data_IF_221316112763
#
_entry.id   IF_221316112763
#
_cell.length_a   1.000
_cell.length_b   1.000
_cell.length_c   1.000
_cell.angle_alpha   90.00
_cell.angle_beta   90.00
_cell.angle_gamma   90.00
#
_symmetry.space_group_name_H-M   'P 1'
#
loop_
_entity.id
_entity.type
_entity.pdbx_description
1 polymer ?
#
# COMPACT_ATOMS: atom_id res chain seq x y z
N UNK A 1 -9.54 8.18 27.76
CA UNK A 1 -9.82 9.03 26.43
C UNK A 1 -10.07 10.35 26.68
N UNK A 2 -9.40 11.27 26.19
CA UNK A 2 -10.01 13.08 26.06
C UNK A 2 -10.17 13.20 24.75
N UNK A 3 -11.65 13.79 25.02
CA UNK A 3 -12.05 13.74 23.52
C UNK A 3 -11.34 14.84 22.74
N UNK A 4 -11.12 16.14 23.83
CA UNK A 4 -10.67 17.31 23.62
C UNK A 4 -9.17 17.13 22.24
N UNK A 5 -8.41 16.10 22.80
CA UNK A 5 -7.21 15.56 21.93
C UNK A 5 -7.25 15.04 21.08
N UNK A 6 -8.79 14.13 21.12
CA UNK A 6 -8.74 12.97 19.85
C UNK A 6 -9.32 14.59 18.38
N UNK A 7 -9.96 15.68 18.92
CA UNK A 7 -10.17 16.81 18.03
C UNK A 7 -9.14 17.44 17.14
N UNK A 8 -8.15 18.33 18.22
CA UNK A 8 -7.31 18.66 17.88
C UNK A 8 -6.25 18.02 17.18
N UNK A 9 -5.91 16.53 17.38
CA UNK A 9 -5.11 15.90 16.24
C UNK A 9 -5.87 15.50 15.44
N UNK A 10 -6.85 14.73 15.43
CA UNK A 10 -7.61 14.79 14.06
C UNK A 10 -7.74 16.12 12.88
N UNK A 11 -7.93 17.54 13.61
CA UNK A 11 -7.78 18.77 12.68
C UNK A 11 -6.01 18.93 11.92
N UNK A 12 -5.28 18.36 12.94
CA UNK A 12 -3.57 18.83 12.42
C UNK A 12 -3.30 18.04 11.33
N UNK A 13 -3.90 16.49 11.73
CA UNK A 13 -3.45 15.60 10.62
C UNK A 13 -4.64 15.48 9.04
N UNK A 14 -5.82 15.86 9.27
CA UNK A 14 -6.46 16.57 8.25
C UNK A 14 -5.72 17.85 7.49
N UNK A 15 -5.80 18.79 7.82
CA UNK A 15 -5.01 20.23 7.68
C UNK A 15 -3.94 19.93 6.65
N UNK A 16 -2.65 18.50 7.01
CA UNK A 16 -2.01 18.15 6.14
C UNK A 16 -1.91 17.25 5.48
N UNK A 17 -3.47 17.04 4.88
CA UNK A 17 -3.65 15.78 3.73
C UNK A 17 -3.01 16.17 2.64
N UNK A 18 -2.37 17.25 2.02
CA UNK A 18 -1.98 17.61 0.89
C UNK A 18 -0.46 16.81 1.03
N UNK A 19 0.01 17.03 2.41
CA UNK A 19 1.26 17.00 2.82
C UNK A 19 1.77 15.68 2.62
N UNK A 20 0.69 14.82 3.36
CA UNK A 20 0.29 13.50 3.23
C UNK A 20 0.51 12.53 2.15
N UNK A 21 -0.33 13.40 1.29
CA UNK A 21 -0.27 13.04 -0.40
C UNK A 21 1.39 12.86 -1.34
N UNK A 22 1.92 13.90 -0.73
CA UNK A 22 3.23 14.08 -1.72
C UNK A 22 4.18 13.92 -0.92
N UNK A 23 4.37 13.81 0.65
CA UNK A 23 5.89 13.28 1.13
C UNK A 23 5.46 11.95 1.50
N UNK A 24 6.42 11.06 0.72
CA UNK A 24 6.87 9.85 1.04
C UNK A 24 6.81 8.79 2.59
N UNK A 25 7.39 10.08 3.23
CA UNK A 25 7.52 9.57 4.76
C UNK A 25 6.70 9.44 5.40
N UNK A 26 5.74 10.81 5.53
CA UNK A 26 4.23 11.15 5.63
C UNK A 26 3.85 10.13 5.57
N UNK A 27 3.08 9.49 3.78
CA UNK A 27 2.14 8.66 3.24
C UNK A 27 2.59 7.67 4.21
N UNK A 28 3.57 7.01 4.05
CA UNK A 28 4.47 5.40 4.80
C UNK A 28 4.44 5.60 6.02
N UNK A 29 3.88 6.39 7.14
CA UNK A 29 3.53 6.66 8.30
C UNK A 29 2.10 6.99 8.91
N UNK A 30 0.96 7.10 7.89
CA UNK A 30 0.28 7.98 8.25
C UNK A 30 -0.71 6.28 7.18
N UNK A 31 0.04 5.61 6.67
CA UNK A 31 -0.31 4.10 6.23
C UNK A 31 0.16 3.22 7.13
N UNK A 32 0.73 3.31 7.99
CA UNK A 32 1.01 2.34 9.35
C UNK A 32 2.65 1.45 8.71
N UNK A 33 3.03 1.78 7.27
CA UNK A 33 4.14 1.12 7.15
C UNK A 33 5.66 1.46 7.90
N UNK A 34 5.68 2.66 8.39
CA UNK A 34 6.83 2.59 8.60
C UNK A 34 6.74 3.29 10.69
N UNK A 35 7.01 3.63 11.46
CA UNK A 35 6.97 3.61 12.69
C UNK A 35 6.67 5.57 12.77
N UNK A 36 6.52 6.41 13.68
CA UNK A 36 5.96 7.71 14.20
C UNK A 36 7.46 8.27 14.29
N UNK A 37 8.46 8.95 13.67
CA UNK A 37 9.11 9.64 13.91
C UNK A 37 9.28 10.87 13.86
N UNK A 38 9.86 11.93 14.75
CA UNK A 38 9.91 13.21 14.89
C UNK A 38 10.25 14.08 13.71
N UNK A 39 11.40 13.46 12.98
CA UNK A 39 11.98 13.64 11.99
C UNK A 39 11.19 13.65 10.38
N UNK A 40 10.24 12.93 10.27
CA UNK A 40 9.42 13.11 9.55
C UNK A 40 8.36 14.01 9.44
N UNK A 41 8.14 14.68 10.42
CA UNK A 41 7.17 15.54 10.38
C UNK A 41 7.79 17.51 10.12
N UNK A 42 6.56 18.32 9.58
CA UNK A 42 7.34 19.53 9.60
C UNK A 42 7.45 20.31 11.05
N UNK A 43 6.56 19.79 12.18
CA UNK A 43 6.74 20.96 13.01
C UNK A 43 6.96 19.51 14.44
N UNK A 44 6.61 20.18 15.29
CA UNK A 44 6.42 19.65 16.69
C UNK A 44 4.79 19.05 16.70
N UNK A 45 4.35 20.18 16.38
CA UNK A 45 2.63 19.96 16.65
C UNK A 45 2.25 18.82 15.69
N UNK A 46 2.48 18.40 15.01
CA UNK A 46 2.23 17.20 13.89
C UNK A 46 3.04 16.13 14.15
N UNK A 47 4.03 15.71 14.94
CA UNK A 47 4.66 15.11 15.60
C UNK A 47 3.79 14.44 16.67
N UNK A 48 3.71 15.32 17.24
CA UNK A 48 2.71 15.16 18.36
C UNK A 48 1.00 14.52 18.21
N UNK A 49 0.91 15.37 16.76
CA UNK A 49 -0.69 14.94 16.78
C UNK A 49 -0.64 13.37 16.21
N UNK A 50 0.23 12.82 15.42
CA UNK A 50 0.45 11.52 14.55
C UNK A 50 0.90 10.45 15.65
N UNK A 51 1.62 11.26 17.09
CA UNK A 51 1.82 9.84 17.72
C UNK A 51 0.10 9.73 18.65
N UNK A 52 -0.30 10.76 18.67
CA UNK A 52 -1.62 10.88 19.72
C UNK A 52 -2.57 9.87 18.44
N UNK A 53 -2.52 9.68 17.27
CA UNK A 53 -3.45 8.97 16.40
C UNK A 53 -2.94 7.26 15.88
N UNK A 54 -1.22 7.49 16.41
CA UNK A 54 -1.17 5.75 16.43
C UNK A 54 -1.22 5.18 17.71
N UNK A 55 -1.04 5.95 19.18
CA UNK A 55 -1.84 5.57 19.90
C UNK A 55 -2.91 5.44 20.51
N UNK A 56 -4.31 6.03 19.64
CA UNK A 56 -5.23 5.85 19.51
C UNK A 56 -6.29 5.78 19.33
N UNK A 57 -7.13 4.02 19.77
CA UNK A 57 -7.59 3.71 18.63
C UNK A 57 -9.19 4.11 17.81
N UNK A 58 -9.42 4.64 18.57
CA UNK A 58 -10.56 5.64 17.67
C UNK A 58 -10.15 6.66 17.06
N UNK A 59 -8.66 7.18 16.69
CA UNK A 59 -8.63 8.03 15.92
C UNK A 59 -8.05 7.08 14.90
N UNK A 60 -6.87 5.94 14.77
CA UNK A 60 -6.77 5.08 14.12
C UNK A 60 -7.89 4.90 13.13
N UNK A 61 -9.27 4.27 13.63
CA UNK A 61 -9.81 3.88 13.21
C UNK A 61 -10.81 5.07 11.71
N UNK A 62 -10.84 6.18 12.44
CA UNK A 62 -10.71 7.45 12.22
C UNK A 62 -10.27 7.59 10.91
N UNK A 63 -8.46 7.56 11.40
CA UNK A 63 -7.64 7.57 10.18
C UNK A 63 -8.02 6.89 8.95
N UNK A 64 -8.00 5.39 9.01
CA UNK A 64 -8.29 5.05 8.06
C UNK A 64 -9.53 5.29 6.92
N UNK A 65 -11.02 5.61 7.43
CA UNK A 65 -12.20 5.86 7.30
C UNK A 65 -11.53 7.46 6.52
N UNK A 66 -11.25 7.97 7.09
CA UNK A 66 -10.86 9.10 6.51
C UNK A 66 -10.02 9.45 4.97
N UNK A 67 -8.74 8.07 5.13
CA UNK A 67 -8.19 7.94 3.92
C UNK A 67 -8.75 7.87 3.24
N UNK A 68 -9.48 6.87 3.00
CA UNK A 68 -10.28 5.76 2.11
C UNK A 68 -11.32 6.94 1.65
N UNK A 69 -11.71 7.69 2.52
CA UNK A 69 -13.37 8.93 1.86
C UNK A 69 -11.88 9.87 0.81
N UNK A 70 -10.70 10.11 0.79
CA UNK A 70 -10.53 11.28 0.51
C UNK A 70 -9.58 10.50 -0.93
N UNK A 71 -9.35 9.02 -1.10
CA UNK A 71 -8.78 8.14 -2.07
C UNK A 71 -9.18 6.96 -2.23
N UNK A 72 -10.55 6.79 -3.30
CA UNK A 72 -11.05 5.77 -3.58
C UNK A 72 -10.14 4.55 -3.98
N UNK A 73 -8.88 5.63 -4.83
CA UNK A 73 -7.99 4.52 -5.48
C UNK A 73 -7.23 3.73 -4.72
N UNK A 74 -7.12 4.18 -3.38
CA UNK A 74 -6.41 3.68 -2.06
C UNK A 74 -7.35 2.22 -1.96
N UNK A 75 -8.45 2.53 -1.98
CA UNK A 75 -9.32 1.43 -1.40
C UNK A 75 -9.06 0.65 -2.90
N UNK A 76 -9.53 0.62 -3.50
CA UNK A 76 -9.29 -0.23 -5.04
C UNK A 76 -7.68 -0.82 -5.01
N UNK A 77 -6.45 -0.13 -5.04
CA UNK A 77 -5.30 -0.69 -4.67
C UNK A 77 -4.96 -1.79 -3.63
N UNK A 78 -5.63 -1.26 -2.23
CA UNK A 78 -5.36 -2.44 -1.53
C UNK A 78 -6.06 -3.66 -1.74
N UNK A 79 -7.48 -3.58 -2.36
CA UNK A 79 -8.31 -4.62 -2.94
C UNK A 79 -7.46 -5.45 -4.06
N UNK A 80 -6.79 -4.75 -4.79
CA UNK A 80 -6.30 -5.03 -5.96
C UNK A 80 -4.64 -6.01 -5.10
N UNK A 81 -3.87 -5.49 -4.46
CA UNK A 81 -3.20 -5.68 -3.83
C UNK A 81 -3.08 -7.65 -3.05
N UNK A 82 -4.66 -7.52 -2.63
CA UNK A 82 -4.96 -8.29 -1.89
C UNK A 82 -4.90 -9.67 -2.35
N UNK A 83 -5.24 -9.44 -3.78
CA UNK A 83 -5.33 -10.99 -4.91
C UNK A 83 -3.79 -11.77 -5.27
N UNK A 84 -2.80 -10.89 -4.56
CA UNK A 84 -1.04 -11.22 -4.78
C UNK A 84 -0.64 -11.74 -3.80
N UNK A 85 0.12 -12.87 -4.09
CA UNK A 85 0.67 -13.57 -2.80
C UNK A 85 1.83 -12.20 -1.83
N UNK A 86 2.33 -11.43 -2.15
CA UNK A 86 3.11 -10.62 -1.60
C UNK A 86 3.03 -9.12 -2.31
N UNK A 87 3.58 -7.99 -2.04
CA UNK A 87 3.51 -6.83 -2.02
C UNK A 87 4.51 -6.90 -3.74
N UNK A 88 5.84 -7.36 -3.28
CA UNK A 88 6.98 -7.41 -4.82
C UNK A 88 6.02 -8.14 -6.09
N UNK A 89 4.74 -9.03 -5.95
CA UNK A 89 4.88 -9.55 -6.78
C UNK A 89 3.68 -8.79 -7.27
N UNK A 90 3.32 -8.08 -6.55
CA UNK A 90 2.06 -6.90 -7.30
C UNK A 90 2.47 -5.86 -7.80
N UNK A 91 3.98 -5.11 -7.29
CA UNK A 91 4.34 -4.31 -8.05
C UNK A 91 5.24 -4.92 -9.26
N UNK A 92 5.85 -6.18 -9.26
CA UNK A 92 6.48 -6.71 -10.57
C UNK A 92 5.20 -6.81 -11.94
N UNK A 93 4.16 -7.09 -11.40
CA UNK A 93 3.08 -7.34 -12.41
C UNK A 93 2.40 -6.09 -13.04
N UNK A 94 2.18 -4.93 -11.91
CA UNK A 94 1.46 -3.80 -12.34
C UNK A 94 2.25 -2.72 -12.54
N UNK A 95 3.15 -2.44 -11.76
CA UNK A 95 3.85 -1.55 -12.52
C UNK A 95 4.92 -1.71 -13.99
N UNK A 96 4.53 -0.68 -14.63
CA UNK A 96 5.57 -1.08 -15.67
C UNK A 96 6.69 -0.82 -16.27
N UNK A 97 7.13 0.35 -14.70
CA UNK A 97 8.62 0.36 -14.54
C UNK A 97 9.47 -0.45 -13.58
N UNK A 98 8.88 -1.34 -13.35
CA UNK A 98 9.09 -2.19 -12.30
C UNK A 98 10.41 -3.02 -12.91
N UNK A 99 12.04 -2.81 -12.18
CA UNK A 99 13.08 -4.06 -12.74
C UNK A 99 13.08 -4.98 -13.05
N UNK A 100 11.67 -6.09 -12.45
CA UNK A 100 11.41 -7.63 -12.52
C UNK A 100 9.99 -7.62 -13.00
N UNK A 101 9.71 -7.82 -14.08
CA UNK A 101 8.19 -7.58 -14.57
C UNK A 101 7.69 -9.21 -14.92
N UNK A 102 6.98 -9.60 -14.26
CA UNK A 102 6.12 -10.75 -14.37
C UNK A 102 4.93 -10.23 -15.26
N UNK A 103 4.14 -11.57 -15.81
CA UNK A 103 3.48 -11.50 -16.63
C UNK A 103 2.19 -12.81 -16.81
N UNK A 104 1.26 -12.94 -17.08
CA UNK A 104 0.47 -14.37 -17.49
C UNK A 104 0.58 -14.74 -18.81
N UNK A 105 0.59 -15.71 -19.43
CA UNK A 105 0.49 -16.37 -20.49
C UNK A 105 0.05 -17.59 -20.63
N UNK A 106 -0.53 -18.14 -22.14
CA UNK A 106 -0.98 -19.46 -22.20
C UNK A 106 0.07 -20.29 -23.24
N UNK A 107 1.53 -20.41 -22.78
CA UNK A 107 2.00 -21.18 -24.05
C UNK A 107 1.95 -22.41 -24.25
N UNK A 108 1.30 -22.71 -25.98
CA UNK A 108 0.71 -23.74 -26.41
C UNK A 108 -0.38 -24.45 -25.48
N UNK A 109 -1.00 -23.25 -24.76
CA UNK A 109 -2.57 -24.08 -23.78
C UNK A 109 -1.85 -23.97 -22.93
N UNK A 110 -0.66 -24.29 -21.88
CA UNK A 110 -0.48 -24.75 -20.41
C UNK A 110 0.38 -23.25 -19.90
N UNK A 111 -0.31 -23.11 -18.80
CA UNK A 111 -0.20 -21.59 -18.19
C UNK A 111 1.32 -21.59 -17.59
N UNK A 112 1.54 -19.91 -18.14
CA UNK A 112 2.95 -19.93 -17.89
C UNK A 112 3.35 -18.50 -17.68
N UNK A 113 4.20 -18.11 -16.46
CA UNK A 113 4.58 -17.03 -16.06
C UNK A 113 5.93 -16.31 -16.34
N UNK A 114 5.58 -14.97 -17.71
CA UNK A 114 7.25 -14.87 -18.12
C UNK A 114 7.57 -13.83 -16.93
N UNK A 115 9.00 -13.73 -16.93
CA UNK A 115 9.29 -13.11 -16.45
C UNK A 115 10.26 -11.83 -17.26
N UNK A 116 10.65 -10.49 -17.11
CA UNK A 116 11.08 -9.91 -18.54
C UNK A 116 10.81 -10.48 -19.83
N UNK A 117 9.36 -10.61 -20.17
CA UNK A 117 8.70 -11.29 -21.20
C UNK A 117 9.57 -12.28 -21.70
N UNK A 118 10.80 -13.04 -20.99
CA UNK A 118 11.15 -14.43 -21.38
C UNK A 118 10.15 -15.58 -20.74
N UNK A 119 10.19 -16.26 -21.76
CA UNK A 119 9.25 -17.70 -21.06
C UNK A 119 10.37 -18.16 -19.82
N UNK A 120 10.10 -17.97 -18.64
CA UNK A 120 10.21 -18.86 -17.30
C UNK A 120 9.41 -19.66 -16.23
N UNK A 121 9.28 -20.64 -16.82
CA UNK A 121 8.40 -21.89 -16.16
C UNK A 121 8.39 -21.49 -14.84
N UNK A 122 8.56 -20.10 -13.91
CA UNK A 122 7.91 -20.04 -12.83
C UNK A 122 7.20 -20.50 -11.71
N UNK A 123 7.35 -21.23 -11.08
CA UNK A 123 6.12 -21.93 -10.48
C UNK A 123 5.60 -21.23 -8.62
N UNK A 124 6.89 -20.35 -8.48
CA UNK A 124 6.79 -20.13 -6.98
C UNK A 124 7.17 -19.01 -7.26
N UNK A 125 6.38 -17.77 -6.40
CA UNK A 125 6.97 -16.48 -6.51
C UNK A 125 8.61 -15.88 -5.06
N UNK A 126 9.56 -15.79 -6.44
CA UNK A 126 10.94 -15.12 -5.64
C UNK A 126 10.68 -14.34 -4.07
N UNK A 127 10.18 -13.81 -4.11
CA UNK A 127 10.16 -12.98 -2.91
C UNK A 127 9.34 -13.95 -1.76
N UNK A 128 8.29 -14.52 -1.56
CA UNK A 128 8.14 -15.29 -0.75
C UNK A 128 7.65 -16.89 -0.38
N UNK A 129 8.09 -17.48 -1.69
CA UNK A 129 7.76 -18.82 -2.02
C UNK A 129 6.55 -19.43 -2.38
N UNK A 130 5.73 -18.35 -1.99
CA UNK A 130 4.10 -19.12 -2.17
C UNK A 130 3.91 -19.39 -3.80
N UNK A 131 3.24 -20.69 -4.36
CA UNK A 131 2.66 -21.43 -5.14
C UNK A 131 2.33 -20.30 -5.99
N UNK A 132 2.71 -19.62 -7.33
CA UNK A 132 1.74 -18.93 -8.43
C UNK A 132 0.99 -19.64 -8.90
N UNK A 133 -0.29 -18.73 -9.01
CA UNK A 133 -1.81 -19.43 -9.34
C UNK A 133 -1.44 -20.08 -11.04
N UNK A 134 -2.26 -21.00 -11.89
CA UNK A 134 -2.28 -21.52 -12.78
C UNK A 134 -2.93 -20.48 -13.92
N UNK A 135 -3.40 -19.13 -13.45
CA UNK A 135 -4.42 -18.00 -14.12
C UNK A 135 -3.78 -16.58 -13.64
N UNK A 136 -4.04 -15.88 -14.58
CA UNK A 136 -3.76 -14.10 -14.29
C UNK A 136 -4.00 -13.97 -13.13
N UNK A 137 -3.33 -13.15 -11.93
CA UNK A 137 -4.15 -12.67 -10.56
C UNK A 137 -5.20 -11.84 -10.97
N UNK A 138 -5.43 -11.14 -12.13
CA UNK A 138 -6.41 -10.34 -12.35
C UNK A 138 -6.93 -10.51 -13.79
N UNK A 139 -8.76 -11.22 -14.03
CA UNK A 139 -9.22 -12.02 -14.70
C UNK A 139 -9.13 -10.98 -16.51
N UNK A 140 -9.06 -9.78 -16.01
CA UNK A 140 -8.82 -8.77 -17.53
C UNK A 140 -7.48 -8.19 -17.98
N UNK A 141 -6.12 -9.17 -17.49
CA UNK A 141 -4.90 -9.19 -17.69
C UNK A 141 -4.26 -7.60 -18.82
N UNK A 142 -4.92 -6.89 -17.74
CA UNK A 142 -4.20 -5.14 -17.53
C UNK A 142 -5.46 -4.38 -16.36
#
# INVERSE_FOLDING_TARGET
MNPNTCTAARHIVSTMHRQIETDPALKLTFEGAILVEEENFPNRQAYEAAVHVEGCPACQSWLSSWLDAQSPERIRHRERQARYCCLHMFEAVTDPAAEIRFSFELFRLDPCWLINEHYAFANFCPWCAQRLPAHAFEPDGL
#
